data_IF_973767553618
#
_entry.id   IF_973767553618
#
_cell.length_a   1.000
_cell.length_b   1.000
_cell.length_c   1.000
_cell.angle_alpha   90.00
_cell.angle_beta   90.00
_cell.angle_gamma   90.00
#
_symmetry.space_group_name_H-M   'P 1'
#
loop_
_entity.id
_entity.type
_entity.pdbx_description
1 polymer ?
#
# COMPACT_ATOMS: atom_id res chain seq x y z
N UNK A 1 -19.44 -41.16 -10.70
CA UNK A 1 -19.20 -39.90 -10.66
C UNK A 1 -18.29 -38.70 -9.75
N UNK A 2 -17.91 -37.67 -10.83
CA UNK A 2 -16.85 -36.99 -9.92
C UNK A 2 -17.13 -36.06 -9.16
N UNK A 3 -16.37 -35.97 -7.65
CA UNK A 3 -16.73 -35.37 -6.58
C UNK A 3 -15.53 -34.49 -6.94
N UNK A 4 -16.28 -32.85 -6.31
CA UNK A 4 -15.62 -32.04 -6.54
C UNK A 4 -15.19 -31.52 -5.05
N UNK A 5 -14.01 -30.81 -5.09
CA UNK A 5 -13.67 -30.43 -3.65
C UNK A 5 -12.90 -29.17 -3.81
N UNK A 6 -13.65 -28.12 -2.90
CA UNK A 6 -12.88 -26.68 -3.22
C UNK A 6 -11.21 -26.59 -2.51
N UNK A 7 -10.34 -26.19 -2.69
CA UNK A 7 -9.01 -25.85 -2.94
C UNK A 7 -8.44 -24.43 -3.03
N UNK A 8 -9.10 -23.58 -1.78
CA UNK A 8 -8.71 -22.12 -1.93
C UNK A 8 -6.90 -22.29 -1.97
N UNK A 9 -6.17 -21.03 -2.65
CA UNK A 9 -5.13 -20.80 -2.47
C UNK A 9 -4.44 -20.67 -0.67
N UNK A 10 -3.60 -21.35 -0.24
CA UNK A 10 -2.93 -21.38 1.08
C UNK A 10 -2.59 -19.72 1.15
N UNK A 11 -2.99 -19.15 2.31
CA UNK A 11 -2.77 -17.62 2.65
C UNK A 11 -1.64 -17.12 2.92
N UNK A 12 -0.65 -18.22 3.49
CA UNK A 12 0.68 -18.05 3.45
C UNK A 12 1.72 -18.27 2.56
N UNK A 13 1.49 -19.38 1.55
CA UNK A 13 1.74 -19.98 0.03
C UNK A 13 1.99 -18.84 -0.97
N UNK A 14 0.78 -18.19 -0.48
CA UNK A 14 0.77 -17.29 -1.58
C UNK A 14 1.28 -16.08 -1.46
N UNK A 15 1.25 -15.34 -0.08
CA UNK A 15 1.56 -14.07 -0.07
C UNK A 15 3.63 -14.38 0.08
N UNK A 16 3.99 -15.17 0.52
CA UNK A 16 5.57 -15.65 0.03
C UNK A 16 5.42 -15.33 -1.52
N UNK A 17 4.70 -15.49 -2.25
CA UNK A 17 4.55 -15.80 -3.65
C UNK A 17 4.54 -14.56 -4.52
N UNK A 18 3.64 -13.33 -3.75
CA UNK A 18 3.62 -12.19 -3.95
C UNK A 18 4.19 -10.97 -3.75
N UNK A 19 5.07 -11.22 -2.19
CA UNK A 19 6.26 -10.40 -2.05
C UNK A 19 7.43 -10.69 -2.99
N UNK A 20 7.61 -11.67 -3.41
CA UNK A 20 8.60 -11.86 -4.26
C UNK A 20 8.51 -12.04 -5.94
N UNK A 21 7.78 -10.87 -6.21
CA UNK A 21 6.93 -10.76 -7.63
C UNK A 21 8.36 -9.58 -8.10
N UNK A 22 8.90 -9.44 -7.80
CA UNK A 22 10.31 -8.53 -8.66
C UNK A 22 10.41 -7.13 -8.68
N UNK A 23 9.35 -6.58 -7.71
CA UNK A 23 9.23 -5.49 -7.50
C UNK A 23 10.02 -5.05 -6.42
N UNK A 24 11.04 -3.36 -7.65
CA UNK A 24 11.61 -2.52 -7.33
C UNK A 24 10.89 -1.30 -6.19
N UNK A 25 11.47 -1.30 -5.63
CA UNK A 25 11.19 0.04 -4.43
C UNK A 25 10.21 1.14 -5.37
N UNK A 26 11.17 1.47 -6.36
CA UNK A 26 10.57 2.69 -7.17
C UNK A 26 9.38 2.04 -7.98
N UNK A 27 9.30 0.87 -8.52
CA UNK A 27 7.85 0.69 -9.21
C UNK A 27 7.02 0.60 -8.16
N UNK A 28 7.28 -0.09 -6.79
CA UNK A 28 6.19 0.13 -6.04
C UNK A 28 5.44 1.52 -5.52
N UNK A 29 6.37 2.41 -5.39
CA UNK A 29 5.79 3.84 -4.70
C UNK A 29 5.10 4.05 -6.00
N UNK A 30 5.79 3.97 -7.69
CA UNK A 30 4.86 4.48 -8.35
C UNK A 30 3.49 3.91 -8.98
N UNK A 31 3.47 2.21 -8.55
CA UNK A 31 1.88 1.50 -8.54
C UNK A 31 1.50 2.43 -7.22
N UNK A 32 1.15 3.21 -6.29
CA UNK A 32 0.70 3.91 -5.59
C UNK A 32 0.52 5.20 -5.22
N UNK A 33 1.36 5.66 -6.87
CA UNK A 33 0.91 7.19 -6.69
C UNK A 33 0.08 7.36 -8.31
N UNK A 34 -0.03 5.79 -8.74
CA UNK A 34 -1.09 5.92 -10.08
C UNK A 34 -2.20 5.54 -9.07
N UNK A 35 -2.60 5.16 -8.14
CA UNK A 35 -4.10 4.81 -7.49
C UNK A 35 -4.00 6.52 -6.64
N UNK A 36 -3.38 7.03 -6.15
CA UNK A 36 -3.44 8.77 -5.95
C UNK A 36 -4.17 9.26 -7.18
N UNK A 37 -3.54 8.90 -8.33
CA UNK A 37 -3.81 9.83 -9.15
C UNK A 37 -5.30 9.18 -9.97
N UNK A 38 -5.79 7.91 -10.21
CA UNK A 38 -6.81 7.75 -10.31
C UNK A 38 -7.83 7.67 -9.33
N UNK A 39 -7.74 7.80 -7.96
CA UNK A 39 -8.63 9.15 -7.01
C UNK A 39 -8.53 10.54 -7.18
N UNK A 40 -8.10 10.89 -8.38
CA UNK A 40 -8.04 12.31 -8.41
C UNK A 40 -7.09 13.30 -7.60
N UNK A 41 -6.17 12.68 -7.30
CA UNK A 41 -5.57 13.51 -6.45
C UNK A 41 -4.54 14.35 -6.83
N UNK A 42 -4.74 15.81 -6.78
CA UNK A 42 -3.71 16.65 -6.95
C UNK A 42 -2.74 17.03 -6.25
N UNK A 43 -2.27 16.66 -5.08
CA UNK A 43 -1.25 16.60 -3.87
C UNK A 43 -1.00 15.40 -3.52
N UNK A 44 0.19 14.90 -3.70
CA UNK A 44 0.98 13.59 -3.21
C UNK A 44 2.08 13.41 -2.13
N UNK A 45 1.99 13.32 -0.92
CA UNK A 45 2.82 13.61 -0.08
C UNK A 45 3.35 12.24 0.66
N UNK A 46 4.59 12.23 0.51
CA UNK A 46 5.55 11.12 0.71
C UNK A 46 6.49 11.24 1.74
N UNK A 47 6.32 10.47 2.63
CA UNK A 47 7.50 10.24 3.65
C UNK A 47 7.82 9.47 3.94
N UNK A 48 8.97 9.43 4.28
CA UNK A 48 10.17 8.45 4.40
C UNK A 48 10.64 8.56 6.35
N UNK A 49 10.14 8.09 7.85
CA UNK A 49 10.65 8.68 8.93
C UNK A 49 11.34 7.51 9.47
N UNK A 50 12.05 8.33 9.92
CA UNK A 50 13.43 7.17 10.36
C UNK A 50 14.09 7.00 11.81
N UNK A 51 13.40 8.19 12.45
CA UNK A 51 13.50 8.83 13.76
C UNK A 51 12.78 8.08 14.78
N UNK A 52 11.66 6.92 14.71
CA UNK A 52 11.14 6.09 15.69
C UNK A 52 11.79 5.01 15.73
N UNK A 53 11.61 4.17 16.93
CA UNK A 53 12.09 2.65 16.99
C UNK A 53 11.59 1.92 15.90
N UNK A 54 10.70 2.36 15.18
CA UNK A 54 10.86 1.13 13.60
C UNK A 54 10.19 2.48 12.59
N UNK A 55 10.92 2.46 11.19
CA UNK A 55 11.02 2.86 10.29
C UNK A 55 9.38 2.98 9.77
N UNK A 56 8.89 4.03 8.92
CA UNK A 56 7.79 3.98 8.61
C UNK A 56 8.12 4.87 7.01
N UNK A 57 7.39 4.15 6.21
CA UNK A 57 7.25 4.81 4.64
C UNK A 57 5.54 5.12 4.71
N UNK A 58 5.31 6.58 4.28
CA UNK A 58 3.85 6.66 4.13
C UNK A 58 3.86 7.67 2.76
N UNK A 59 2.72 7.39 2.56
CA UNK A 59 1.74 8.33 1.53
C UNK A 59 0.54 8.60 1.56
N UNK A 60 0.51 10.10 1.32
CA UNK A 60 -0.88 10.84 1.92
C UNK A 60 -1.55 11.45 0.70
N UNK A 61 -2.69 11.55 0.22
CA UNK A 61 -3.23 12.28 -1.30
C UNK A 61 -4.00 13.03 -0.59
N UNK A 62 -4.62 13.93 -1.60
CA UNK A 62 -5.89 14.43 -0.67
C UNK A 62 -7.04 13.87 -2.31
N UNK A 63 -7.23 13.05 -2.88
CA UNK A 63 -7.96 12.46 -3.55
C UNK A 63 -9.36 12.49 -3.15
N UNK A 64 -10.08 11.48 -3.85
CA UNK A 64 -11.58 11.70 -3.64
C UNK A 64 -11.93 10.24 -2.09
N UNK A 65 -10.95 9.89 -1.47
CA UNK A 65 -11.43 8.41 -0.65
C UNK A 65 -11.77 7.77 -0.92
N UNK A 66 -12.38 7.05 0.21
CA UNK A 66 -13.21 5.83 0.03
C UNK A 66 -14.07 5.44 1.28
N UNK A 67 -15.05 5.02 1.26
CA UNK A 67 -16.06 4.40 2.17
C UNK A 67 -15.35 3.52 2.72
N UNK A 68 -16.03 2.79 3.72
CA UNK A 68 -15.44 1.87 4.82
C UNK A 68 -15.72 0.49 3.09
N UNK A 69 -17.00 -0.08 2.81
CA UNK A 69 -17.14 -1.22 1.91
C UNK A 69 -16.52 -0.64 0.80
N UNK A 70 -15.80 0.48 -0.04
CA UNK A 70 -14.90 0.44 -0.73
C UNK A 70 -13.28 0.01 -0.43
N UNK A 71 -12.77 0.61 1.14
CA UNK A 71 -11.45 0.26 1.24
C UNK A 71 -11.68 -1.04 1.77
N UNK A 72 -12.74 -1.88 2.21
CA UNK A 72 -12.45 -3.24 2.36
C UNK A 72 -12.44 -4.02 1.11
N UNK A 73 -13.33 -3.85 -0.24
CA UNK A 73 -13.12 -4.65 -1.19
C UNK A 73 -11.67 -4.22 -1.91
N UNK A 74 -10.64 -2.87 -1.96
CA UNK A 74 -9.84 -2.44 -2.22
C UNK A 74 -8.69 -3.51 -1.73
N UNK A 75 -9.03 -3.99 -0.53
CA UNK A 75 -8.35 -4.70 0.51
C UNK A 75 -8.32 -6.38 0.00
N UNK A 76 -9.36 -6.47 -0.49
CA UNK A 76 -9.85 -7.70 -1.08
C UNK A 76 -8.72 -8.34 -2.02
N UNK A 77 -7.93 -9.07 -2.39
CA UNK A 77 -7.05 -10.04 -3.63
C UNK A 77 -8.13 -9.94 -4.44
N UNK A 78 -7.41 -9.68 -5.54
CA UNK A 78 -8.16 -10.00 -6.81
C UNK A 78 -9.47 -9.36 -7.37
N UNK A 79 -9.78 -8.52 -7.07
CA UNK A 79 -11.16 -7.72 -7.04
C UNK A 79 -12.00 -7.66 -8.52
N UNK A 80 -11.16 -7.13 -9.48
CA UNK A 80 -11.20 -6.73 -10.35
C UNK A 80 -11.42 -7.92 -11.29
N UNK A 81 -12.78 -8.06 -12.12
CA UNK A 81 -12.76 -8.91 -13.23
C UNK A 81 -11.90 -8.72 -14.54
N UNK A 82 -11.10 -9.25 -14.89
CA UNK A 82 -10.53 -8.85 -16.15
C UNK A 82 -11.36 -8.58 -17.46
N UNK A 83 -12.59 -9.11 -17.36
CA UNK A 83 -13.84 -8.77 -18.25
C UNK A 83 -14.43 -7.60 -18.36
N UNK A 84 -14.43 -6.58 -17.59
CA UNK A 84 -15.06 -5.67 -17.48
C UNK A 84 -14.71 -4.59 -17.96
N UNK A 85 -15.70 -3.80 -18.51
CA UNK A 85 -15.55 -2.72 -19.78
C UNK A 85 -14.78 -1.91 -19.14
N UNK A 86 -13.46 -1.22 -19.58
CA UNK A 86 -12.76 -0.14 -19.35
C UNK A 86 -13.56 1.31 -18.97
N UNK A 87 -12.54 2.00 -18.39
CA UNK A 87 -12.42 3.24 -18.64
C UNK A 87 -10.70 3.48 -19.04
N UNK A 88 -10.62 4.64 -19.60
CA UNK A 88 -9.29 5.32 -19.80
C UNK A 88 -8.03 5.67 -19.06
N UNK A 89 -8.52 5.61 -17.77
CA UNK A 89 -7.19 6.35 -16.61
C UNK A 89 -7.47 4.73 -15.81
N UNK A 90 -7.68 3.36 -16.15
CA UNK A 90 -7.80 2.21 -15.15
C UNK A 90 -6.38 1.98 -15.63
N UNK A 91 -5.26 2.23 -14.44
CA UNK A 91 -3.93 2.03 -14.23
C UNK A 91 -3.91 0.59 -13.83
N UNK A 92 -4.37 -0.10 -12.73
CA UNK A 92 -5.11 -1.07 -11.97
C UNK A 92 -5.41 -2.16 -12.65
N UNK A 93 -4.90 -2.83 -13.35
CA UNK A 93 -5.44 -3.85 -14.14
C UNK A 93 -5.80 -5.31 -13.50
N UNK A 94 -5.18 -5.58 -12.55
CA UNK A 94 -5.48 -6.87 -11.41
C UNK A 94 -6.20 -6.29 -10.38
N UNK A 95 -6.60 -5.15 -9.91
CA UNK A 95 -7.09 -4.82 -8.32
C UNK A 95 -5.60 -5.46 -7.41
N UNK A 96 -4.35 -5.77 -8.01
CA UNK A 96 -3.60 -6.12 -7.43
C UNK A 96 -2.02 -5.39 -6.70
N UNK A 97 -2.57 -4.28 -7.43
CA UNK A 97 -1.00 -3.21 -7.41
C UNK A 97 -0.84 -2.60 -5.95
N UNK A 98 -1.52 -2.40 -5.20
CA UNK A 98 -1.71 -1.76 -3.86
C UNK A 98 -0.85 -2.62 -2.86
N UNK A 99 -1.73 -4.09 -2.67
CA UNK A 99 -1.25 -5.06 -2.32
C UNK A 99 0.07 -5.78 -2.17
N UNK A 100 0.13 -6.13 -3.66
CA UNK A 100 1.74 -6.77 -4.53
C UNK A 100 2.25 -5.50 -4.29
N UNK A 101 2.58 -4.52 -4.36
CA UNK A 101 3.62 -3.67 -4.59
C UNK A 101 3.71 -3.31 -3.14
N UNK A 102 3.26 -3.07 -2.32
CA UNK A 102 3.14 -3.11 -0.33
C UNK A 102 3.54 -4.20 0.06
N UNK A 103 3.16 -5.43 -0.33
CA UNK A 103 3.92 -6.52 0.15
C UNK A 103 5.34 -6.93 0.38
N UNK A 104 5.36 -6.51 -1.29
CA UNK A 104 6.83 -6.41 -1.97
C UNK A 104 8.42 -5.59 -0.85
N UNK A 105 7.51 -4.55 -0.43
CA UNK A 105 8.36 -3.75 0.57
C UNK A 105 8.38 -3.29 2.10
N UNK A 106 7.26 -3.94 2.61
CA UNK A 106 6.45 -4.06 4.16
C UNK A 106 5.82 -5.64 4.39
N UNK A 107 6.10 -5.95 5.50
CA UNK A 107 5.43 -7.10 6.20
C UNK A 107 4.10 -6.09 6.56
N UNK A 108 4.29 -5.09 6.89
CA UNK A 108 2.51 -4.10 8.02
C UNK A 108 2.00 -3.20 6.57
N UNK A 109 0.77 -3.50 6.36
CA UNK A 109 0.27 -2.68 5.36
C UNK A 109 -1.23 -1.71 6.36
N UNK A 110 -0.82 -0.59 6.56
CA UNK A 110 -2.46 0.37 6.65
C UNK A 110 -2.78 0.89 5.64
N UNK A 111 -4.12 1.04 5.55
CA UNK A 111 -4.86 2.06 4.69
C UNK A 111 -5.50 2.84 5.17
N UNK A 112 -5.41 3.86 5.50
CA UNK A 112 -6.42 4.68 6.42
C UNK A 112 -7.33 5.92 4.72
N UNK A 113 -8.87 6.04 4.95
CA UNK A 113 -9.01 6.95 3.53
C UNK A 113 -9.90 7.60 4.58
N UNK A 114 -10.21 9.03 3.93
CA UNK A 114 -11.36 9.68 4.70
C UNK A 114 -12.27 10.60 3.38
N UNK A 115 -13.42 10.02 3.57
CA UNK A 115 -14.34 11.31 2.93
C UNK A 115 -15.16 12.47 3.44
N UNK A 116 -15.07 13.40 3.18
CA UNK A 116 -15.56 14.73 4.31
C UNK A 116 -15.22 14.47 5.66
N UNK A 117 -14.27 14.00 5.99
CA UNK A 117 -13.56 14.08 7.65
C UNK A 117 -14.20 12.52 8.31
N UNK A 118 -15.23 11.65 7.45
CA UNK A 118 -15.51 10.20 8.18
C UNK A 118 -14.06 9.09 7.22
N UNK A 119 -13.62 8.71 8.57
CA UNK A 119 -12.39 7.83 8.30
C UNK A 119 -12.83 6.45 8.33
N UNK A 120 -12.45 5.79 7.54
CA UNK A 120 -12.17 4.37 7.86
C UNK A 120 -10.72 3.35 7.72
N UNK A 121 -10.74 2.63 7.97
CA UNK A 121 -8.97 1.76 8.33
C UNK A 121 -9.11 0.51 8.23
N UNK A 122 -8.62 -0.05 7.15
CA UNK A 122 -8.02 -1.10 7.30
C UNK A 122 -6.62 -1.87 7.16
N UNK A 123 -6.22 -3.30 7.90
CA UNK A 123 -4.73 -3.39 8.32
C UNK A 123 -4.82 -4.76 7.50
N UNK A 124 -3.75 -4.91 6.84
CA UNK A 124 -2.89 -6.39 6.78
C UNK A 124 -1.22 -6.28 7.66
N UNK A 125 -1.74 -7.28 8.37
CA UNK A 125 -0.50 -7.91 8.60
C UNK A 125 0.18 -9.34 8.54
N UNK A 126 1.34 -9.23 7.55
CA UNK A 126 1.46 -10.60 6.83
C UNK A 126 1.98 -11.73 8.26
N UNK A 127 2.42 -11.12 9.13
CA UNK A 127 2.84 -12.37 10.37
C UNK A 127 1.27 -13.19 10.63
N UNK A 128 0.33 -12.53 10.60
CA UNK A 128 -0.90 -12.91 11.15
C UNK A 128 -1.82 -13.77 9.96
N UNK A 129 -1.32 -13.53 9.04
CA UNK A 129 -1.84 -13.88 7.65
C UNK A 129 -0.72 -15.51 7.36
N UNK A 130 0.41 -14.93 7.90
CA UNK A 130 1.19 -16.30 7.72
C UNK A 130 1.18 -17.27 8.81
N UNK A 131 0.64 -16.80 9.99
CA UNK A 131 0.42 -17.54 11.48
C UNK A 131 -0.72 -18.43 11.10
N UNK A 132 -1.67 -17.74 10.74
CA UNK A 132 -2.87 -18.13 10.96
C UNK A 132 -3.30 -19.05 9.45
N UNK A 133 -2.82 -18.80 8.28
CA UNK A 133 -3.00 -19.14 6.70
C UNK A 133 -4.32 -19.01 6.79
N UNK A 134 -4.31 -17.80 6.91
CA UNK A 134 -6.01 -17.01 6.25
C UNK A 134 -5.44 -15.53 6.24
N UNK A 135 -6.61 -15.28 4.97
CA UNK A 135 -6.58 -13.56 4.60
C UNK A 135 -7.40 -13.09 5.86
N UNK A 136 -7.55 -12.89 6.51
CA UNK A 136 -7.86 -11.66 7.71
C UNK A 136 -7.31 -10.80 7.77
N UNK A 137 -7.92 -9.47 7.12
CA UNK A 137 -7.74 -7.83 7.42
C UNK A 137 -8.47 -7.64 8.36
N UNK A 138 -7.21 -6.37 9.48
CA UNK A 138 -8.41 -6.20 10.28
C UNK A 138 -9.04 -4.86 10.30
N UNK A 139 -10.01 -4.44 10.78
CA UNK A 139 -10.31 -3.60 10.51
C UNK A 139 -10.14 -2.33 12.01
N UNK A 140 -10.17 -1.47 11.56
CA UNK A 140 -9.63 -0.30 12.94
C UNK A 140 -10.95 0.69 13.02
N UNK A 141 -10.35 0.51 14.25
CA UNK A 141 -11.62 1.23 15.02
C UNK A 141 -11.18 2.88 15.06
N UNK A 142 -11.65 3.76 16.03
CA UNK A 142 -11.53 5.20 15.64
C UNK A 142 -10.36 5.49 16.35
N UNK A 143 -10.34 4.78 17.77
CA UNK A 143 -8.71 4.86 18.49
C UNK A 143 -7.93 4.65 17.54
N UNK A 144 -7.60 3.82 17.49
CA UNK A 144 -6.85 2.79 16.42
C UNK A 144 -6.23 3.63 15.10
N UNK A 145 -7.29 4.68 14.62
CA UNK A 145 -7.12 5.02 13.48
C UNK A 145 -6.59 6.63 14.40
N UNK A 146 -7.09 6.97 15.23
CA UNK A 146 -6.21 8.13 15.65
C UNK A 146 -4.44 8.07 16.42
N UNK A 147 -4.90 6.66 16.43
CA UNK A 147 -2.97 6.64 16.61
C UNK A 147 -2.00 6.25 15.64
N UNK A 148 -2.79 6.48 14.43
CA UNK A 148 -1.78 5.85 13.24
C UNK A 148 -0.69 6.85 12.70
N UNK A 149 -0.02 6.65 12.66
CA UNK A 149 1.80 8.25 12.58
C UNK A 149 0.87 8.96 11.08
N UNK A 150 0.76 9.76 11.43
CA UNK A 150 1.01 11.16 10.67
C UNK A 150 -0.85 11.14 9.99
N UNK A 151 -1.88 10.52 10.75
CA UNK A 151 -2.53 10.83 10.99
C UNK A 151 -3.25 12.13 10.81
N UNK A 152 -2.70 13.02 10.98
CA UNK A 152 -3.02 14.58 11.37
C UNK A 152 -3.04 15.44 10.05
N UNK A 153 -2.22 14.33 9.60
CA UNK A 153 -1.75 15.47 8.23
C UNK A 153 -2.69 15.03 6.89
N UNK A 154 -3.63 13.60 7.33
CA UNK A 154 -4.65 13.04 6.35
C UNK A 154 -6.12 14.07 5.89
N UNK A 155 -6.30 14.82 5.30
CA UNK A 155 -7.05 15.28 4.58
C UNK A 155 -8.39 15.13 5.10
N UNK A 156 -9.76 15.89 5.05
CA UNK A 156 -10.92 15.78 5.28
C UNK A 156 -11.36 14.94 3.56
N UNK A 157 -10.78 14.73 2.50
CA UNK A 157 -10.80 13.75 1.89
C UNK A 157 -9.65 13.56 0.89
N UNK A 158 -9.17 12.09 0.96
CA UNK A 158 -8.06 11.52 0.62
C UNK A 158 -7.28 10.29 1.36
N UNK A 159 -6.51 9.52 0.86
CA UNK A 159 -5.63 8.16 1.45
C UNK A 159 -4.32 8.38 2.29
N UNK A 160 -4.15 7.76 3.34
CA UNK A 160 -3.29 7.61 4.02
C UNK A 160 -2.76 5.88 3.71
N UNK A 161 -1.26 5.96 3.14
CA UNK A 161 -1.43 4.66 3.25
C UNK A 161 0.21 4.17 4.01
N UNK A 162 0.60 3.33 4.79
CA UNK A 162 1.21 3.34 5.81
C UNK A 162 2.10 1.88 5.49
N UNK A 163 3.47 2.08 5.18
CA UNK A 163 3.99 1.10 5.72
C UNK A 163 5.00 0.38 6.86
N UNK A 164 5.08 -0.55 7.23
CA UNK A 164 5.82 -0.70 8.36
C UNK A 164 6.37 -1.77 8.49
N UNK A 165 7.70 -1.98 9.50
CA UNK A 165 8.63 -3.52 8.98
C UNK A 165 8.67 -4.02 7.94
N UNK A 166 9.56 -2.75 7.38
CA UNK A 166 10.34 -2.57 5.83
C UNK A 166 10.96 -3.84 5.50
N UNK A 167 11.48 -4.73 5.54
CA UNK A 167 11.93 -5.76 6.18
C UNK A 167 13.40 -5.86 4.61
N UNK A 168 12.67 -5.34 3.43
CA UNK A 168 13.18 -5.52 2.14
C UNK A 168 14.26 -4.28 1.79
N UNK A 169 13.69 -3.11 2.45
CA UNK A 169 14.17 -1.50 2.52
C UNK A 169 15.62 -1.40 2.94
N UNK A 170 16.15 -2.71 3.96
CA UNK A 170 17.07 -2.38 5.21
C UNK A 170 18.44 -3.03 4.50
N UNK A 171 17.88 -4.51 4.15
CA UNK A 171 18.90 -5.42 3.63
C UNK A 171 20.01 -5.78 5.13
N UNK A 172 19.40 -5.94 5.82
CA UNK A 172 20.00 -6.22 7.43
C UNK A 172 21.28 -5.09 7.43
N UNK A 173 21.35 -4.21 7.29
CA UNK A 173 22.56 -2.74 8.11
C UNK A 173 22.02 -2.38 8.63
N UNK A 174 23.04 -1.71 9.41
CA UNK A 174 22.44 -1.54 11.41
C UNK A 174 23.39 0.28 10.80
N UNK A 175 23.32 1.33 11.65
CA UNK A 175 23.73 2.72 11.94
C UNK A 175 23.74 3.31 10.87
N UNK A 176 24.88 3.92 10.38
CA UNK A 176 24.90 5.76 9.59
C UNK A 176 24.61 4.90 8.31
N UNK A 177 25.38 3.62 8.15
CA UNK A 177 25.37 2.79 6.60
C UNK A 177 23.78 2.66 6.04
N UNK A 178 22.99 2.72 7.13
CA UNK A 178 21.44 2.47 7.07
C UNK A 178 20.75 3.53 6.53
N UNK A 179 21.18 4.45 6.94
CA UNK A 179 20.55 5.97 6.50
C UNK A 179 20.92 6.41 5.09
N UNK A 180 22.33 5.96 4.86
CA UNK A 180 22.73 6.50 3.53
C UNK A 180 22.18 5.52 2.85
N UNK A 181 21.93 4.50 2.68
CA UNK A 181 21.51 3.56 1.39
C UNK A 181 20.38 4.02 1.24
N UNK A 182 18.81 4.09 2.52
CA UNK A 182 17.65 4.71 2.61
C UNK A 182 17.85 5.83 1.49
N UNK A 183 18.65 6.92 1.87
CA UNK A 183 18.62 8.26 1.44
C UNK A 183 18.65 7.93 0.41
N UNK A 184 20.20 6.59 -0.63
CA UNK A 184 20.21 6.90 -1.90
C UNK A 184 18.76 6.19 -3.19
N UNK A 185 17.81 5.25 -2.03
CA UNK A 185 16.95 4.59 -2.60
C UNK A 185 16.17 5.35 -3.02
N UNK A 186 15.59 6.80 -1.98
CA UNK A 186 14.64 7.70 -2.07
C UNK A 186 14.81 8.33 -3.02
N UNK A 187 16.35 8.81 -3.12
CA UNK A 187 16.84 9.67 -4.51
C UNK A 187 16.27 9.00 -5.44
N UNK A 188 16.82 7.71 -5.78
CA UNK A 188 16.60 7.16 -6.90
C UNK A 188 14.62 6.78 -6.95
N UNK A 189 14.27 6.66 -6.21
CA UNK A 189 12.42 6.91 -6.09
C UNK A 189 11.97 8.13 -6.75
N UNK A 190 12.50 9.44 -6.05
CA UNK A 190 12.73 10.59 -6.82
C UNK A 190 12.80 11.16 -7.92
N UNK A 191 13.85 10.65 -8.41
CA UNK A 191 14.21 10.68 -9.65
C UNK A 191 13.52 9.79 -10.90
N UNK A 192 13.09 8.60 -10.53
CA UNK A 192 12.14 8.02 -10.99
C UNK A 192 10.57 8.62 -11.28
N UNK A 193 10.02 8.82 -10.64
CA UNK A 193 8.95 9.66 -10.54
C UNK A 193 8.90 10.83 -10.87
N UNK A 194 9.99 11.58 -11.14
CA UNK A 194 10.03 13.12 -12.14
C UNK A 194 9.87 12.41 -13.00
N UNK A 195 10.91 11.39 -13.51
CA UNK A 195 10.86 11.18 -15.46
C UNK A 195 9.51 10.41 -15.68
N UNK A 196 8.42 9.28 -14.96
CA UNK A 196 7.55 8.35 -15.30
C UNK A 196 6.14 9.54 -15.18
N UNK A 197 5.91 10.49 -14.18
CA UNK A 197 5.02 11.31 -13.78
C UNK A 197 5.50 12.73 -14.11
N UNK A 198 6.73 13.31 -14.83
CA UNK A 198 6.71 14.56 -15.57
C UNK A 198 5.65 15.23 -16.12
N UNK A 199 4.61 14.53 -16.84
CA UNK A 199 3.47 15.51 -16.67
C UNK A 199 1.96 15.68 -16.65
N UNK A 200 2.17 15.10 -14.96
CA UNK A 200 1.58 15.13 -13.69
C UNK A 200 1.74 16.36 -12.80
N UNK A 201 3.09 16.19 -12.59
CA UNK A 201 4.33 17.72 -11.63
C UNK A 201 4.37 18.54 -12.62
N UNK A 202 3.71 19.01 -13.32
CA UNK A 202 4.02 20.43 -14.26
C UNK A 202 3.28 21.33 -13.69
#
# INVERSE_FOLDING_TARGET
>A
MARMLNLPPSAASLTTSLRDLGYSLETAVADLIDNCISADATDVKIIFDMSGTSPVFVIIDNGRGMNEDQLIEAMRHGTTDPRKIRTRNDLGRFGLGLKTASFSQCRWLTVVTSVNGIRAAAEWNLENVERDNAWNVAVLDSEEISSQPYINELPNSGTLVIWRDLDRLFEHETGDKREKIVYEKISNVTRHLALVFHRFLA
#
